data_IF_921654577093
#
_entry.id   IF_921654577093
#
_cell.length_a   1.000
_cell.length_b   1.000
_cell.length_c   1.000
_cell.angle_alpha   90.00
_cell.angle_beta   90.00
_cell.angle_gamma   90.00
#
_symmetry.space_group_name_H-M   'P 1'
#
loop_
_entity.id
_entity.type
_entity.pdbx_description
1 polymer ?
#
# COMPACT_ATOMS: atom_id res chain seq x y z
N UNK A 1 25.59 -28.01 -9.49
CA UNK A 1 25.24 -26.32 -10.08
C UNK A 1 23.80 -26.68 -9.72
N UNK A 2 23.13 -26.57 -8.46
CA UNK A 2 21.87 -26.58 -7.99
C UNK A 2 20.92 -25.22 -9.32
N UNK A 3 20.34 -25.73 -9.92
CA UNK A 3 19.03 -24.89 -10.56
C UNK A 3 18.35 -25.05 -9.33
N UNK A 4 17.42 -23.67 -8.57
CA UNK A 4 16.42 -23.80 -7.96
C UNK A 4 15.33 -24.22 -8.43
N UNK A 5 14.44 -25.21 -7.72
CA UNK A 5 13.43 -25.30 -8.27
C UNK A 5 12.23 -24.29 -8.50
N UNK A 6 11.72 -23.98 -9.55
CA UNK A 6 10.88 -22.90 -8.87
C UNK A 6 9.64 -23.31 -8.56
N UNK A 7 8.85 -21.49 -8.06
CA UNK A 7 7.87 -21.66 -7.07
C UNK A 7 6.69 -21.68 -8.48
N UNK A 8 5.73 -22.99 -8.03
CA UNK A 8 4.39 -23.07 -8.77
C UNK A 8 3.84 -21.79 -9.61
N UNK A 9 3.59 -21.49 -10.50
CA UNK A 9 2.49 -20.41 -10.56
C UNK A 9 1.65 -19.82 -9.67
N UNK A 10 0.70 -20.68 -9.28
CA UNK A 10 0.37 -20.49 -7.79
C UNK A 10 1.63 -19.32 -6.71
N UNK A 11 2.60 -19.86 -6.45
CA UNK A 11 3.49 -19.24 -5.86
C UNK A 11 3.70 -17.47 -6.15
N UNK A 12 3.80 -17.68 -7.75
CA UNK A 12 4.40 -16.20 -8.48
C UNK A 12 3.01 -15.41 -8.10
N UNK A 13 1.81 -16.05 -8.29
CA UNK A 13 0.42 -15.03 -8.22
C UNK A 13 0.26 -14.59 -6.93
N UNK A 14 0.71 -15.79 -6.25
CA UNK A 14 0.69 -15.27 -4.46
C UNK A 14 0.98 -13.82 -3.88
N UNK A 15 2.74 -14.30 -4.70
CA UNK A 15 3.74 -12.93 -4.57
C UNK A 15 3.17 -12.23 -5.53
N UNK A 16 2.71 -11.74 -6.21
CA UNK A 16 2.30 -10.80 -7.21
C UNK A 16 1.04 -10.38 -6.45
N UNK A 17 0.17 -10.81 -5.91
CA UNK A 17 -0.88 -10.24 -5.52
C UNK A 17 -0.48 -9.24 -4.07
N UNK A 18 0.51 -9.47 -3.69
CA UNK A 18 0.69 -8.86 -2.28
C UNK A 18 2.25 -7.71 -2.60
N UNK A 19 3.05 -7.95 -3.97
CA UNK A 19 4.45 -7.09 -3.93
C UNK A 19 4.07 -6.69 -5.38
N UNK A 20 4.99 -5.57 -5.67
CA UNK A 20 4.56 -5.11 -7.48
C UNK A 20 5.69 -5.72 -8.00
N UNK A 21 5.84 -6.14 -8.84
CA UNK A 21 7.20 -6.36 -10.09
C UNK A 21 8.13 -5.49 -9.57
N UNK A 22 9.09 -5.65 -9.58
CA UNK A 22 10.84 -4.63 -9.38
C UNK A 22 10.24 -3.26 -11.35
N UNK A 23 10.43 -2.06 -10.91
CA UNK A 23 9.82 -1.32 -12.15
C UNK A 23 8.66 -1.04 -11.90
N UNK A 24 7.58 -1.62 -11.57
CA UNK A 24 6.50 -1.19 -11.40
C UNK A 24 5.67 -0.52 -9.31
N UNK A 25 6.40 -0.63 -8.64
CA UNK A 25 5.79 0.01 -7.83
C UNK A 25 6.42 1.23 -7.52
N UNK A 26 5.24 2.18 -7.25
CA UNK A 26 4.95 3.87 -6.75
C UNK A 26 6.32 4.23 -5.67
N UNK A 27 6.53 3.13 -4.71
CA UNK A 27 8.01 3.59 -4.23
C UNK A 27 9.78 3.96 -4.65
N UNK A 28 9.22 3.21 -6.54
CA UNK A 28 10.38 4.09 -7.17
C UNK A 28 10.12 5.44 -7.22
N UNK A 29 9.70 6.27 -7.59
CA UNK A 29 9.01 7.40 -7.69
C UNK A 29 9.50 8.18 -6.47
N UNK A 30 9.60 7.76 -5.13
CA UNK A 30 9.91 8.46 -4.09
C UNK A 30 9.11 9.48 -3.48
N UNK A 31 7.45 9.67 -4.12
CA UNK A 31 6.15 9.74 -3.72
C UNK A 31 5.86 8.66 -2.95
N UNK A 32 5.54 7.80 -2.85
CA UNK A 32 4.93 6.90 -1.40
C UNK A 32 5.76 6.19 -0.59
N UNK A 33 4.85 6.19 0.51
CA UNK A 33 5.55 5.35 1.94
C UNK A 33 4.35 4.78 2.66
N UNK A 34 5.10 3.50 2.90
CA UNK A 34 4.77 2.69 4.39
C UNK A 34 4.89 3.26 5.49
N UNK A 35 3.42 3.22 6.08
CA UNK A 35 3.06 3.99 7.69
C UNK A 35 2.75 3.15 8.86
N UNK A 36 3.63 3.07 9.92
CA UNK A 36 3.17 2.82 10.68
C UNK A 36 2.96 2.63 12.08
N UNK A 37 1.93 2.00 12.52
CA UNK A 37 2.09 2.87 14.35
C UNK A 37 2.82 1.73 15.40
N UNK A 38 2.84 2.20 16.74
CA UNK A 38 3.68 0.86 17.64
C UNK A 38 2.76 -0.13 17.93
N UNK A 39 1.56 -0.31 17.75
CA UNK A 39 0.73 -1.10 17.37
C UNK A 39 -0.13 -2.20 16.79
N UNK A 40 0.99 -1.80 14.95
CA UNK A 40 0.65 -2.62 13.86
C UNK A 40 1.28 -1.58 13.07
N UNK A 41 1.42 -2.60 12.04
CA UNK A 41 2.21 -2.54 10.47
C UNK A 41 2.07 -3.47 9.34
N UNK A 42 1.87 -3.32 8.57
CA UNK A 42 1.46 -4.12 7.19
C UNK A 42 0.24 -4.48 7.22
N UNK A 43 -0.65 -5.41 7.34
CA UNK A 43 -2.26 -5.51 7.01
C UNK A 43 -2.41 -5.39 8.71
N UNK A 44 -1.52 -5.64 9.63
CA UNK A 44 -2.40 -4.91 11.22
C UNK A 44 -2.69 -3.47 11.60
N UNK A 45 -1.93 -2.67 10.20
CA UNK A 45 -2.43 -1.20 10.61
C UNK A 45 -3.33 -1.04 10.72
N UNK A 46 -4.59 -1.31 9.90
CA UNK A 46 -5.70 -1.64 9.70
C UNK A 46 -6.43 -1.30 10.82
N UNK A 47 -6.33 -1.97 11.98
CA UNK A 47 -6.47 -2.19 13.41
C UNK A 47 -6.33 -1.41 14.26
N UNK A 48 -5.14 -0.39 13.87
CA UNK A 48 -4.27 0.36 14.98
C UNK A 48 -5.37 2.14 15.31
N UNK A 49 -5.50 2.63 16.44
CA UNK A 49 -6.15 3.99 16.15
C UNK A 49 -5.31 4.86 15.60
N UNK A 50 -3.89 4.56 15.11
CA UNK A 50 -3.34 5.28 14.31
C UNK A 50 -4.29 5.59 12.64
N UNK A 51 -4.56 3.87 12.31
CA UNK A 51 -5.00 3.84 10.86
C UNK A 51 -6.73 4.88 11.34
N UNK A 52 -6.96 4.34 12.07
CA UNK A 52 -8.79 4.48 12.68
C UNK A 52 -8.23 6.78 12.39
N UNK A 53 -7.32 7.05 12.49
CA UNK A 53 -7.80 8.48 12.76
C UNK A 53 -6.82 9.17 11.42
N UNK A 54 -6.13 8.39 10.53
CA UNK A 54 -5.87 8.54 9.01
C UNK A 54 -7.00 8.42 8.18
N UNK A 55 -7.74 7.03 8.25
CA UNK A 55 -8.97 6.94 7.05
C UNK A 55 -10.26 7.83 7.33
N UNK A 56 -10.53 8.11 8.73
CA UNK A 56 -11.40 9.49 9.17
C UNK A 56 -12.00 10.39 8.18
N UNK A 57 -12.77 10.48 7.67
CA UNK A 57 -13.57 11.84 6.59
C UNK A 57 -13.14 11.47 5.57
N UNK A 58 -13.05 10.09 5.09
CA UNK A 58 -12.31 9.59 3.68
C UNK A 58 -11.03 10.17 3.68
N UNK A 59 -9.80 10.10 4.64
CA UNK A 59 -8.62 10.48 4.70
C UNK A 59 -8.62 12.07 4.83
N UNK A 60 -9.22 12.43 5.22
CA UNK A 60 -9.10 13.80 4.90
C UNK A 60 -8.21 14.78 5.64
N UNK A 61 -7.45 14.34 6.89
CA UNK A 61 -6.19 14.62 7.09
C UNK A 61 -4.99 14.11 6.39
N UNK A 62 -4.76 13.59 5.70
CA UNK A 62 -3.74 12.90 5.08
C UNK A 62 -3.90 13.54 3.60
N UNK A 63 -5.41 14.27 3.07
CA UNK A 63 -5.53 14.69 1.97
C UNK A 63 -5.23 16.21 1.92
N UNK A 64 -5.54 16.84 3.34
CA UNK A 64 -4.96 18.62 3.22
C UNK A 64 -3.55 18.41 3.36
N UNK A 65 -2.44 17.28 3.31
CA UNK A 65 -1.30 17.39 3.67
C UNK A 65 -0.45 17.09 1.92
N UNK A 66 -1.72 16.51 0.95
CA UNK A 66 -1.23 15.85 -0.50
C UNK A 66 -1.19 14.59 -0.46
N UNK A 67 -1.76 13.91 0.15
CA UNK A 67 -1.52 11.97 0.85
C UNK A 67 -2.61 11.61 0.20
N UNK A 68 -3.09 10.12 -0.32
CA UNK A 68 -3.87 9.21 -0.97
C UNK A 68 -3.26 7.97 -0.49
N UNK A 69 -5.06 7.32 0.04
CA UNK A 69 -4.73 6.11 0.28
C UNK A 69 -4.17 5.34 -1.33
N UNK A 70 -3.22 4.44 -1.50
CA UNK A 70 -2.33 4.01 -2.47
C UNK A 70 -3.22 2.64 -3.49
N UNK A 71 -3.75 1.65 -2.29
CA UNK A 71 -4.51 0.84 -2.55
C UNK A 71 -5.84 0.60 -1.26
N UNK A 72 -7.00 1.53 -1.85
CA UNK A 72 -8.25 1.16 -0.72
C UNK A 72 -8.62 0.05 -1.25
N UNK A 73 -9.56 -0.45 -0.23
CA UNK A 73 -10.74 -1.20 0.08
C UNK A 73 -11.80 -1.14 -0.79
N UNK A 74 -11.90 -1.44 -1.87
CA UNK A 74 -13.16 -1.04 -2.82
C UNK A 74 -13.12 -0.48 -3.82
N UNK A 75 -11.81 0.22 -3.86
CA UNK A 75 -10.75 0.60 -5.39
C UNK A 75 -10.72 -0.87 -6.35
N UNK A 76 -10.56 0.36 -7.65
CA UNK A 76 -10.01 -0.32 -8.66
C UNK A 76 -9.29 -1.81 -8.73
N UNK A 77 -8.92 -2.62 -8.75
CA UNK A 77 -7.41 -3.45 -8.67
C UNK A 77 -6.21 -2.40 -9.98
N UNK A 78 -5.48 -2.26 -9.28
CA UNK A 78 -4.48 -1.46 -9.93
C UNK A 78 -3.13 -1.41 -9.44
N UNK A 79 -3.07 -2.70 -8.71
CA UNK A 79 -1.79 -3.34 -8.29
C UNK A 79 -2.04 -4.50 -7.38
N UNK A 80 -1.27 -4.84 -5.99
CA UNK A 80 -1.44 -5.29 -5.40
C UNK A 80 -2.65 -5.46 -4.59
N UNK A 81 -3.19 -6.36 -3.75
CA UNK A 81 -4.09 -6.56 -2.54
C UNK A 81 -4.37 -5.50 -1.93
N UNK A 82 -5.39 -4.62 -1.39
CA UNK A 82 -5.56 -3.51 -0.67
C UNK A 82 -4.27 -2.92 0.29
N UNK A 83 -3.42 -2.48 0.89
CA UNK A 83 -2.36 -1.60 1.64
C UNK A 83 -2.97 -0.56 2.52
N UNK A 84 -3.69 -0.59 3.25
CA UNK A 84 -3.95 0.32 4.30
C UNK A 84 -2.76 1.26 4.88
N UNK A 85 -1.94 0.64 5.06
CA UNK A 85 -0.46 1.58 5.41
C UNK A 85 0.35 2.47 4.58
N UNK A 86 -0.37 1.90 3.08
CA UNK A 86 0.46 2.69 1.59
C UNK A 86 -0.31 4.03 1.39
N UNK A 87 0.22 5.27 0.95
CA UNK A 87 0.24 6.63 0.96
C UNK A 87 1.16 7.08 0.34
N UNK A 88 0.24 7.46 -1.03
CA UNK A 88 0.87 8.31 -2.45
C UNK A 88 0.96 9.86 -1.97
N UNK A 89 2.04 10.66 -2.38
CA UNK A 89 1.70 11.72 -2.22
C UNK A 89 1.33 12.48 -4.27
N UNK A 90 0.45 13.15 -4.05
CA UNK A 90 -0.24 13.47 -5.72
C UNK A 90 -0.43 15.62 -5.13
N UNK A 91 0.14 15.90 -4.49
CA UNK A 91 0.44 17.28 -3.74
C UNK A 91 -0.96 17.65 -3.51
N UNK A 92 -0.81 19.48 -2.36
CA UNK A 92 -2.19 19.72 -1.46
C UNK A 92 -2.70 20.11 -2.99
N UNK A 93 -4.19 20.68 -2.45
CA UNK A 93 -5.02 20.56 -3.26
C UNK A 93 -5.62 20.79 -4.77
N UNK A 94 -4.57 19.16 -4.56
CA UNK A 94 -5.36 18.38 -6.04
C UNK A 94 -5.98 17.03 -5.62
N UNK A 95 -6.69 16.99 -4.32
CA UNK A 95 -7.71 16.07 -3.71
C UNK A 95 -8.70 16.67 -2.85
#
# INVERSE_FOLDING_TARGET
>A
RERLRGTSDAGIDATLAQVAPPGYSKHHTGYTIDVRAPDGGGPAFAFTGAYAWLSDDDFAAARAHGWVPSYPDGGVAMGPDPEPWELTWVGPGRI
#
